data_IF_444154395910
#
_entry.id   IF_444154395910
#
_cell.length_a   1.000
_cell.length_b   1.000
_cell.length_c   1.000
_cell.angle_alpha   90.00
_cell.angle_beta   90.00
_cell.angle_gamma   90.00
#
_symmetry.space_group_name_H-M   'P 1'
#
loop_
_entity.id
_entity.type
_entity.pdbx_description
1 polymer ?
#
# COMPACT_ATOMS: atom_id res chain seq x y z
N UNK A 1 -11.63 6.41 13.89
CA UNK A 1 -11.39 6.87 12.67
C UNK A 1 -10.90 5.65 11.74
N UNK A 2 -10.93 5.44 10.75
CA UNK A 2 -10.61 4.47 10.20
C UNK A 2 -8.85 4.29 9.81
N UNK A 3 -8.49 3.37 9.84
CA UNK A 3 -6.85 3.43 9.66
C UNK A 3 -6.46 3.09 8.10
N UNK A 4 -5.66 3.16 7.32
CA UNK A 4 -5.04 2.91 6.49
C UNK A 4 -3.42 2.41 6.50
N UNK A 5 -2.69 1.49 6.55
CA UNK A 5 -1.63 0.70 6.77
C UNK A 5 -1.11 0.90 5.40
N UNK A 6 0.22 1.21 5.38
CA UNK A 6 1.30 1.32 4.48
C UNK A 6 2.26 0.07 5.19
N UNK A 7 3.14 -0.40 4.13
CA UNK A 7 4.81 -1.05 3.38
C UNK A 7 5.77 -0.37 3.21
N UNK A 8 6.35 -0.09 3.51
CA UNK A 8 7.67 0.49 3.11
C UNK A 8 8.44 -0.54 2.08
N UNK A 9 9.43 -0.47 1.64
CA UNK A 9 10.33 -1.86 1.14
C UNK A 9 11.59 -1.41 0.98
N UNK A 10 12.39 -1.71 0.87
CA UNK A 10 14.23 -1.46 0.28
C UNK A 10 14.61 -0.32 -0.71
N UNK A 11 13.63 -1.16 -1.58
CA UNK A 11 13.85 -0.01 -2.88
C UNK A 11 13.03 1.39 -2.70
N UNK A 12 12.50 1.87 -1.60
CA UNK A 12 11.54 3.19 -1.61
C UNK A 12 9.94 2.67 -1.76
N UNK A 13 9.93 2.00 -2.48
CA UNK A 13 8.07 2.05 -2.87
C UNK A 13 7.61 2.03 -1.27
N UNK A 14 6.19 2.36 -1.56
CA UNK A 14 5.02 2.08 -0.12
C UNK A 14 3.24 1.41 -1.04
N UNK A 15 3.32 0.36 -0.22
CA UNK A 15 2.24 -0.29 -0.65
C UNK A 15 1.40 -0.52 0.48
N UNK A 16 -0.35 -0.42 -0.04
CA UNK A 16 -1.71 -0.63 1.30
C UNK A 16 -1.41 -1.61 0.95
N UNK A 17 -1.24 -1.99 2.42
CA UNK A 17 -1.48 -3.62 3.00
C UNK A 17 -3.08 -3.96 3.64
N UNK A 18 -2.78 -3.28 4.58
CA UNK A 18 -3.83 -3.62 5.54
C UNK A 18 -5.23 -2.35 5.82
N UNK A 19 -6.04 -2.79 5.72
CA UNK A 19 -7.10 -1.41 6.12
C UNK A 19 -8.09 -1.41 7.33
N UNK A 20 -8.31 -0.95 8.29
CA UNK A 20 -8.91 -1.41 9.92
C UNK A 20 -10.22 -0.51 9.61
N UNK A 21 -11.03 -1.22 9.74
CA UNK A 21 -12.25 -0.13 9.83
C UNK A 21 -12.10 0.65 11.64
N UNK A 22 -12.58 1.95 11.93
CA UNK A 22 -13.24 2.03 13.25
C UNK A 22 -14.66 1.26 13.58
N UNK A 23 -14.49 0.76 14.94
CA UNK A 23 -15.58 0.10 15.76
C UNK A 23 -17.22 0.07 14.76
N UNK A 24 -17.01 1.37 15.21
CA UNK A 24 -18.31 2.17 14.94
C UNK A 24 -19.13 1.74 13.13
N UNK A 25 -17.95 1.46 12.25
CA UNK A 25 -18.42 1.16 10.77
C UNK A 25 -17.77 0.20 10.23
N UNK A 26 -17.23 -1.04 11.47
CA UNK A 26 -17.03 -2.59 11.18
C UNK A 26 -18.75 -2.92 10.53
N UNK A 27 -17.60 -4.19 9.57
CA UNK A 27 -18.92 -4.76 8.51
C UNK A 27 -19.75 -4.07 7.89
N UNK A 28 -19.71 -2.57 7.68
CA UNK A 28 -19.93 -1.93 6.67
C UNK A 28 -19.40 -1.62 5.08
N UNK A 29 -20.25 -1.26 4.29
CA UNK A 29 -19.24 -0.44 3.09
C UNK A 29 -18.69 0.68 3.26
N UNK A 30 -18.83 1.48 4.50
CA UNK A 30 -18.76 2.74 4.67
C UNK A 30 -17.14 2.91 5.41
N UNK A 31 -16.13 3.91 4.53
CA UNK A 31 -15.27 4.86 5.18
C UNK A 31 -15.80 5.82 6.30
N UNK A 32 -14.93 5.88 7.37
CA UNK A 32 -15.15 7.54 7.92
C UNK A 32 -14.58 8.34 7.22
N UNK A 33 -14.73 9.34 6.92
CA UNK A 33 -14.59 10.84 6.80
C UNK A 33 -12.97 11.01 6.31
N UNK A 34 -12.54 11.05 7.70
CA UNK A 34 -10.79 11.23 8.13
C UNK A 34 -10.37 9.59 7.88
N UNK A 35 -9.21 9.13 7.50
CA UNK A 35 -8.53 8.00 7.58
C UNK A 35 -7.47 7.96 7.78
N UNK A 36 -6.49 7.92 9.08
CA UNK A 36 -5.32 7.77 9.28
C UNK A 36 -5.17 6.90 8.49
N UNK A 37 -3.15 7.05 8.74
CA UNK A 37 -2.26 6.76 7.94
C UNK A 37 -1.15 6.21 8.54
N UNK A 38 -0.96 5.02 8.80
CA UNK A 38 0.34 4.34 9.60
C UNK A 38 1.31 3.47 8.27
N UNK A 39 2.15 3.70 9.01
CA UNK A 39 2.83 3.16 8.18
C UNK A 39 3.77 1.75 9.21
N UNK A 40 3.79 0.50 8.06
CA UNK A 40 4.72 -0.85 9.18
C UNK A 40 5.78 -0.56 9.70
N UNK A 41 6.82 -1.23 10.08
CA UNK A 41 8.30 -1.68 9.70
C UNK A 41 8.57 -1.51 8.32
N UNK A 42 9.90 -0.83 8.00
CA UNK A 42 10.23 -1.02 6.86
C UNK A 42 10.54 -2.62 6.03
N UNK A 43 10.27 -2.70 5.21
CA UNK A 43 10.43 -4.31 4.96
C UNK A 43 11.97 -4.73 4.37
N UNK A 44 12.37 -5.73 5.27
CA UNK A 44 13.86 -6.14 4.49
C UNK A 44 14.11 -6.44 2.96
N UNK A 45 12.81 -6.82 2.07
CA UNK A 45 12.72 -7.09 0.96
C UNK A 45 12.54 -6.20 0.05
N UNK A 46 12.95 -6.26 -1.69
CA UNK A 46 12.21 -5.42 -2.53
C UNK A 46 10.59 -5.73 -2.82
N UNK A 47 10.03 -4.49 -2.92
CA UNK A 47 8.48 -4.45 -3.68
C UNK A 47 8.38 -5.94 -4.95
N UNK A 48 7.55 -6.36 -5.38
CA UNK A 48 7.37 -7.24 -6.03
C UNK A 48 7.52 -6.98 -7.31
N UNK A 49 7.67 -5.27 -7.80
CA UNK A 49 8.12 -4.94 -8.60
C UNK A 49 10.02 -4.50 -8.72
N UNK A 50 10.18 -4.88 -8.06
CA UNK A 50 11.66 -4.75 -7.54
C UNK A 50 12.40 -5.88 -7.46
N UNK A 51 11.69 -6.92 -7.32
CA UNK A 51 11.83 -7.91 -6.92
C UNK A 51 13.05 -8.41 -7.94
N UNK A 52 14.05 -9.31 -8.28
CA UNK A 52 14.41 -9.85 -9.31
C UNK A 52 14.04 -11.34 -9.29
N UNK A 53 12.79 -11.65 -10.36
CA UNK A 53 12.68 -13.20 -10.29
C UNK A 53 13.42 -13.91 -11.45
N UNK A 54 13.36 -14.71 -11.37
CA UNK A 54 14.60 -15.43 -11.86
C UNK A 54 13.88 -15.89 -13.79
N UNK A 55 12.62 -14.77 -13.59
CA UNK A 55 12.27 -15.41 -15.20
C UNK A 55 12.08 -13.68 -16.10
N UNK A 56 12.52 -13.04 -15.84
CA UNK A 56 12.81 -11.40 -16.13
C UNK A 56 13.94 -10.72 -16.58
N UNK A 57 13.63 -11.89 -18.02
CA UNK A 57 13.84 -10.50 -19.51
C UNK A 57 12.99 -9.77 -19.48
N UNK A 58 12.42 -8.91 -19.24
CA UNK A 58 11.28 -7.64 -19.65
C UNK A 58 10.63 -7.13 -18.74
N UNK A 59 11.34 -6.00 -18.49
CA UNK A 59 11.16 -5.08 -17.99
C UNK A 59 9.12 -4.45 -18.22
N UNK A 60 8.64 -4.90 -17.15
CA UNK A 60 6.92 -3.93 -17.78
C UNK A 60 7.30 -2.99 -16.05
N UNK A 61 6.73 -1.47 -16.76
CA UNK A 61 6.39 -0.62 -15.98
C UNK A 61 5.63 -0.54 -15.14
N UNK A 62 6.11 -0.31 -13.48
CA UNK A 62 4.72 -0.11 -12.81
C UNK A 62 4.74 1.09 -12.44
N UNK A 63 3.07 1.20 -13.46
CA UNK A 63 2.87 2.62 -13.46
C UNK A 63 2.10 2.59 -11.90
N UNK A 64 3.01 3.86 -10.86
CA UNK A 64 2.66 4.00 -9.69
C UNK A 64 1.45 4.96 -10.13
N UNK A 65 0.61 4.28 -9.23
CA UNK A 65 -0.99 4.73 -8.76
C UNK A 65 -1.08 6.14 -8.80
N UNK A 66 -1.03 7.56 -9.67
CA UNK A 66 -0.88 8.82 -9.16
C UNK A 66 -2.27 9.04 -9.73
N UNK A 67 -3.40 8.72 -8.59
CA UNK A 67 -4.86 9.38 -8.44
C UNK A 67 -4.54 10.85 -7.75
N UNK A 68 -4.31 11.87 -8.55
CA UNK A 68 -4.36 13.15 -8.42
C UNK A 68 -5.85 13.41 -8.85
N UNK A 69 -6.71 13.55 -8.34
CA UNK A 69 -8.32 14.19 -7.91
C UNK A 69 -7.76 15.57 -7.99
N UNK A 70 -8.18 16.11 -9.10
CA UNK A 70 -9.01 17.74 -9.24
C UNK A 70 -9.78 17.84 -9.67
#
# INVERSE_FOLDING_TARGET
MCTQFYRRYTCGDKRKEDFRQCEKRRGTNVRCETVETKYYEKSAHYCLDHMVSESSVGMKEATSGKKEKT
#
